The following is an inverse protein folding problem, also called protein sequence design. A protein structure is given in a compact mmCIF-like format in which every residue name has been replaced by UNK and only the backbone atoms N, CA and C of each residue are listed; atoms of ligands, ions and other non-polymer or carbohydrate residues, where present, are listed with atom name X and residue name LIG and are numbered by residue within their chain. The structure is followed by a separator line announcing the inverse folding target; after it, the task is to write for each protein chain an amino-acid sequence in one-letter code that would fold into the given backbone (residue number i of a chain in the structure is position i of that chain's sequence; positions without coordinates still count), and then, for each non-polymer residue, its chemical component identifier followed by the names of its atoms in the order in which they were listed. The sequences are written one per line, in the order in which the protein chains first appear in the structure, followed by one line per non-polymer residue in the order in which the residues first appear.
data_IF_409739878573
#
_entry.id   IF_409739878573
#
_cell.length_a   1.000
_cell.length_b   1.000
_cell.length_c   1.000
_cell.angle_alpha   90.00
_cell.angle_beta   90.00
_cell.angle_gamma   90.00
#
_symmetry.space_group_name_H-M   'P 1'
#
loop_
_entity.id
_entity.type
_entity.pdbx_description
1 polymer ?
#
# COMPACT_ATOMS: atom_id res chain seq x y z
N UNK A 1 -65.03 -6.44 49.24
CA UNK A 1 -65.68 -8.31 49.29
C UNK A 1 -64.61 -8.71 48.61
N UNK A 2 -63.65 -9.40 49.45
CA UNK A 2 -62.57 -10.70 49.69
C UNK A 2 -60.98 -10.09 48.85
N UNK A 3 -60.03 -9.77 49.36
CA UNK A 3 -58.90 -11.18 50.25
C UNK A 3 -58.80 -11.93 49.23
N UNK A 4 -57.26 -12.29 49.64
CA UNK A 4 -56.12 -12.85 49.27
C UNK A 4 -55.79 -13.52 47.85
N UNK A 5 -54.79 -14.16 47.34
CA UNK A 5 -53.61 -14.32 48.16
C UNK A 5 -52.03 -14.18 47.71
N UNK A 6 -51.25 -13.89 48.26
CA UNK A 6 -49.90 -14.56 48.17
C UNK A 6 -48.77 -15.35 46.93
N UNK A 7 -47.46 -14.46 46.66
CA UNK A 7 -46.41 -14.89 47.76
C UNK A 7 -45.65 -14.69 47.51
N UNK A 8 -44.50 -14.14 48.29
CA UNK A 8 -43.01 -14.46 48.80
C UNK A 8 -41.92 -14.49 48.11
N UNK A 9 -40.98 -13.87 48.63
CA UNK A 9 -39.95 -13.56 49.42
C UNK A 9 -39.22 -12.90 48.95
N UNK A 10 -37.83 -11.44 49.37
CA UNK A 10 -37.43 -11.74 50.88
C UNK A 10 -35.98 -11.81 50.51
N UNK A 11 -35.22 -11.10 50.68
CA UNK A 11 -33.96 -10.79 51.09
C UNK A 11 -33.11 -9.09 51.09
N UNK A 12 -33.01 -8.64 52.24
CA UNK A 12 -31.76 -7.74 52.19
C UNK A 12 -30.62 -8.74 52.87
N UNK A 13 -29.24 -7.81 52.35
CA UNK A 13 -27.92 -8.45 52.64
C UNK A 13 -26.96 -8.98 51.95
N UNK A 14 -25.75 -9.04 51.42
CA UNK A 14 -24.80 -8.61 52.25
C UNK A 14 -23.48 -8.14 51.27
N UNK A 15 -22.39 -7.93 51.47
CA UNK A 15 -21.03 -8.00 51.40
C UNK A 15 -20.89 -7.28 49.94
N UNK A 16 -20.07 -5.86 50.03
CA UNK A 16 -18.63 -5.55 49.57
C UNK A 16 -17.97 -6.43 48.66
N UNK A 17 -18.02 -5.51 47.25
CA UNK A 17 -16.69 -5.90 46.30
C UNK A 17 -15.98 -4.73 45.96
N UNK A 18 -14.48 -5.25 46.66
CA UNK A 18 -13.71 -3.94 45.84
C UNK A 18 -13.33 -3.38 44.72
N UNK A 19 -12.46 -1.95 44.29
CA UNK A 19 -12.79 -1.60 43.21
C UNK A 19 -11.95 -2.23 42.39
N UNK A 20 -12.51 -2.53 41.40
CA UNK A 20 -11.86 -3.11 39.78
C UNK A 20 -10.67 -2.27 39.49
N UNK A 21 -9.46 -2.82 39.52
CA UNK A 21 -8.36 -2.15 38.62
C UNK A 21 -8.29 -2.51 37.10
N UNK A 22 -8.58 -1.52 36.86
CA UNK A 22 -8.45 -1.34 34.85
C UNK A 22 -6.84 -1.55 34.72
N UNK A 23 -7.21 -3.28 34.71
CA UNK A 23 -5.53 -3.51 33.88
C UNK A 23 -6.34 -4.40 32.45
N UNK A 24 -6.35 -2.77 31.69
CA UNK A 24 -6.60 -2.96 30.34
C UNK A 24 -5.44 -3.18 29.68
N UNK A 25 -4.23 -4.62 29.22
CA UNK A 25 -3.87 -4.86 28.36
C UNK A 25 -4.26 -4.05 27.16
N UNK A 26 -3.62 -2.48 26.29
CA UNK A 26 -3.63 -1.95 25.39
C UNK A 26 -3.06 -3.33 24.73
N UNK A 27 -4.09 -3.70 23.51
CA UNK A 27 -3.39 -4.88 22.42
C UNK A 27 -3.08 -3.92 21.51
N UNK A 28 -1.82 -3.62 21.35
CA UNK A 28 -1.44 -2.47 19.85
C UNK A 28 -1.05 -4.60 19.29
N UNK A 29 -1.94 -4.07 18.22
CA UNK A 29 -2.18 -5.39 17.53
C UNK A 29 -1.16 -4.24 15.88
N UNK A 30 0.12 -4.49 16.34
CA UNK A 30 1.50 -4.35 15.69
C UNK A 30 1.22 -4.68 14.18
N UNK A 31 0.81 -4.59 13.03
CA UNK A 31 0.75 -5.20 12.06
C UNK A 31 2.23 -6.18 11.90
N UNK A 32 2.26 -6.81 12.36
CA UNK A 32 3.88 -7.39 12.27
C UNK A 32 3.64 -8.32 10.86
N UNK A 33 4.36 -7.72 10.48
CA UNK A 33 5.25 -8.36 8.47
C UNK A 33 6.02 -9.17 9.27
N UNK A 34 5.06 -10.82 8.79
CA UNK A 34 5.18 -12.25 8.87
C UNK A 34 6.61 -12.80 7.46
N UNK A 35 6.05 -12.14 6.80
CA UNK A 35 6.44 -12.27 5.57
C UNK A 35 8.17 -12.19 5.19
N UNK A 36 8.86 -13.42 4.68
CA UNK A 36 10.13 -13.40 4.80
C UNK A 36 10.43 -12.23 3.92
N UNK A 37 12.09 -11.77 4.25
CA UNK A 37 12.70 -10.80 3.01
C UNK A 37 12.99 -11.21 1.55
N UNK A 38 13.03 -12.27 1.55
CA UNK A 38 13.09 -13.03 0.21
C UNK A 38 11.85 -13.16 -0.48
N UNK A 39 10.90 -13.38 -0.08
CA UNK A 39 9.28 -13.30 -0.22
C UNK A 39 9.00 -11.86 -0.52
N UNK A 40 9.26 -10.87 0.29
CA UNK A 40 8.99 -9.85 -0.21
C UNK A 40 9.58 -9.09 -1.86
N UNK A 41 11.21 -9.56 -1.56
CA UNK A 41 11.79 -9.12 -3.18
C UNK A 41 11.57 -9.90 -3.94
N UNK A 42 10.95 -10.62 -3.99
CA UNK A 42 10.32 -12.09 -5.31
C UNK A 42 8.45 -11.56 -5.49
N UNK A 43 7.82 -11.24 -4.43
CA UNK A 43 6.28 -9.99 -4.91
C UNK A 43 7.06 -8.75 -5.63
N UNK A 44 7.86 -8.43 -5.33
CA UNK A 44 8.45 -6.75 -6.35
C UNK A 44 8.70 -6.86 -6.97
N UNK A 45 9.50 -7.77 -7.75
CA UNK A 45 9.49 -8.78 -8.63
C UNK A 45 9.28 -8.99 -9.55
N UNK A 46 7.63 -9.88 -8.63
CA UNK A 46 6.48 -10.15 -9.79
C UNK A 46 5.53 -8.95 -10.00
N UNK A 47 5.55 -8.06 -9.29
CA UNK A 47 4.87 -6.72 -10.18
C UNK A 47 5.32 -6.28 -10.88
N UNK A 48 7.09 -6.16 -11.04
CA UNK A 48 7.76 -5.11 -12.13
C UNK A 48 7.56 -6.20 -13.09
N UNK A 49 7.77 -7.93 -13.25
CA UNK A 49 8.02 -8.36 -14.20
C UNK A 49 6.58 -9.09 -15.00
N UNK A 50 5.41 -8.29 -13.99
CA UNK A 50 4.08 -8.79 -14.45
C UNK A 50 3.54 -8.52 -15.88
N UNK A 51 3.51 -9.92 -16.45
CA UNK A 51 2.58 -9.70 -18.06
C UNK A 51 1.40 -9.72 -18.18
N UNK A 52 0.75 -8.32 -19.20
CA UNK A 52 -1.00 -8.31 -18.51
C UNK A 52 -1.52 -7.63 -20.37
N UNK A 53 -2.22 -7.95 -20.82
CA UNK A 53 -2.56 -7.92 -22.09
C UNK A 53 -3.81 -6.93 -21.67
N UNK A 54 -3.73 -5.08 -22.07
CA UNK A 54 -4.54 -4.18 -22.36
C UNK A 54 -5.74 -4.23 -23.44
N UNK A 55 -6.39 -4.41 -23.14
CA UNK A 55 -8.13 -4.58 -23.99
C UNK A 55 -8.06 -2.94 -24.29
N UNK A 56 -9.02 -2.92 -24.79
CA UNK A 56 -9.72 -1.19 -25.26
C UNK A 56 -10.12 -0.84 -24.15
N UNK A 57 -11.13 -1.66 -23.10
CA UNK A 57 -11.71 -0.88 -22.25
C UNK A 57 -10.88 -0.69 -21.05
N UNK A 58 -9.62 -1.31 -20.79
CA UNK A 58 -8.77 -1.28 -19.76
C UNK A 58 -8.18 -0.16 -20.19
N UNK A 59 -7.57 0.26 -21.70
CA UNK A 59 -6.72 1.72 -22.29
C UNK A 59 -7.82 2.88 -22.15
N UNK A 60 -8.87 2.62 -22.65
CA UNK A 60 -9.64 4.14 -23.16
C UNK A 60 -10.74 4.28 -21.29
N UNK A 61 -10.64 3.48 -20.56
CA UNK A 61 -11.21 3.22 -18.93
C UNK A 61 -12.73 3.16 -19.53
N UNK A 62 -13.14 3.01 -20.73
CA UNK A 62 -14.89 3.23 -21.00
C UNK A 62 -15.65 2.40 -20.46
N UNK A 63 -15.41 1.55 -19.56
CA UNK A 63 -16.06 1.31 -18.26
C UNK A 63 -16.16 2.28 -16.92
N UNK A 64 -15.84 3.07 -16.88
CA UNK A 64 -15.74 3.72 -15.60
C UNK A 64 -17.02 5.03 -15.82
N UNK A 65 -17.53 4.89 -14.47
CA UNK A 65 -18.89 5.82 -14.42
C UNK A 65 -18.22 7.42 -15.01
N UNK A 66 -19.62 8.08 -14.90
CA UNK A 66 -18.80 8.99 -15.69
C UNK A 66 -18.43 10.32 -14.24
N UNK A 67 -18.93 9.84 -13.45
CA UNK A 67 -18.43 10.48 -11.69
C UNK A 67 -16.98 10.23 -11.69
N UNK A 68 -16.16 9.01 -11.75
CA UNK A 68 -15.38 8.42 -11.79
C UNK A 68 -14.45 9.10 -12.63
N UNK A 69 -15.06 8.79 -13.99
CA UNK A 69 -14.27 9.03 -15.64
C UNK A 69 -13.63 10.74 -15.83
N UNK A 70 -13.89 11.88 -14.99
CA UNK A 70 -13.31 12.77 -14.42
C UNK A 70 -11.88 12.52 -13.12
N UNK A 71 -12.04 11.70 -12.98
CA UNK A 71 -10.50 11.92 -11.83
C UNK A 71 -9.73 10.58 -12.28
N UNK A 72 -9.83 10.26 -13.39
CA UNK A 72 -9.09 9.29 -13.85
C UNK A 72 -8.00 9.61 -14.87
N UNK A 73 -6.92 9.57 -15.23
CA UNK A 73 -5.84 10.04 -16.41
C UNK A 73 -5.06 8.32 -16.06
N UNK A 74 -4.86 7.66 -17.29
CA UNK A 74 -4.18 6.67 -18.07
C UNK A 74 -2.41 7.19 -17.88
N UNK A 75 -2.02 5.90 -16.88
CA UNK A 75 -0.55 5.92 -17.29
C UNK A 75 0.18 5.86 -18.66
N UNK A 76 0.98 6.84 -18.79
CA UNK A 76 1.37 7.36 -19.93
C UNK A 76 2.16 6.64 -20.46
N UNK A 77 2.56 5.30 -20.26
CA UNK A 77 3.47 4.34 -21.14
C UNK A 77 2.15 3.24 -21.87
N UNK A 78 1.25 3.66 -21.33
CA UNK A 78 0.13 2.65 -21.84
C UNK A 78 -0.61 3.22 -23.40
N UNK A 79 0.60 2.87 -24.10
CA UNK A 79 0.55 3.78 -25.75
C UNK A 79 -0.71 3.36 -26.61
N UNK A 80 -0.87 2.41 -26.48
CA UNK A 80 -1.84 1.36 -27.58
C UNK A 80 -2.46 0.31 -26.66
N UNK A 81 -3.58 -0.19 -27.24
CA UNK A 81 -4.95 -0.82 -26.62
C UNK A 81 -4.78 -2.32 -27.67
N UNK A 82 -4.98 -3.45 -27.19
CA UNK A 82 -5.00 -5.07 -27.99
C UNK A 82 -4.02 -4.87 -28.02
N UNK A 83 -2.83 -5.07 -26.74
CA UNK A 83 -1.55 -5.46 -26.91
C UNK A 83 -0.98 -5.62 -24.99
N UNK A 84 0.57 -6.78 -25.53
CA UNK A 84 0.69 -7.00 -23.89
C UNK A 84 1.41 -5.92 -23.50
N UNK A 85 1.35 -5.76 -21.83
CA UNK A 85 2.65 -5.32 -21.20
C UNK A 85 2.86 -5.33 -19.83
N UNK A 86 4.29 -5.09 -19.75
CA UNK A 86 4.92 -5.67 -18.67
C UNK A 86 4.86 -4.49 -17.09
N UNK A 87 4.78 -4.88 -16.40
CA UNK A 87 4.47 -4.43 -15.26
C UNK A 87 3.57 -3.26 -14.65
N UNK A 88 3.42 -3.69 -13.49
CA UNK A 88 1.57 -3.41 -12.84
C UNK A 88 1.82 -2.27 -12.80
N UNK A 89 0.61 -1.07 -13.27
CA UNK A 89 0.50 0.26 -13.56
C UNK A 89 0.11 1.11 -12.35
N UNK A 90 0.94 2.29 -12.22
CA UNK A 90 0.33 2.68 -11.15
C UNK A 90 -0.97 3.04 -10.94
N UNK A 91 -1.70 3.40 -9.70
CA UNK A 91 -2.86 3.42 -9.83
C UNK A 91 -3.03 4.17 -8.47
N UNK A 92 -3.35 5.56 -8.09
CA UNK A 92 -3.72 6.25 -7.23
C UNK A 92 -4.46 5.68 -6.27
N UNK A 93 -4.02 5.48 -5.12
CA UNK A 93 -5.02 4.73 -4.05
C UNK A 93 -4.89 3.51 -3.88
N UNK A 94 -4.31 2.79 -5.66
CA UNK A 94 -4.48 1.64 -5.34
C UNK A 94 -3.72 0.58 -4.82
N UNK A 95 -4.42 -0.82 -4.33
CA UNK A 95 -3.67 -1.71 -3.64
C UNK A 95 -4.28 -3.44 -4.31
N UNK A 96 -4.29 -3.19 -5.67
CA UNK A 96 -4.81 -4.72 -6.38
C UNK A 96 -3.21 -5.94 -5.90
N UNK A 97 -4.01 -6.99 -5.81
CA UNK A 97 -3.00 -7.86 -5.63
C UNK A 97 -2.48 -8.33 -7.31
N UNK A 98 -1.52 -8.93 -7.52
CA UNK A 98 -1.43 -9.73 -8.79
C UNK A 98 -2.83 -10.84 -9.18
N UNK A 99 -3.27 -11.79 -8.20
CA UNK A 99 -4.49 -12.57 -9.16
C UNK A 99 -5.49 -11.19 -9.09
N UNK A 100 -5.70 -10.39 -8.21
CA UNK A 100 -6.80 -9.16 -7.87
C UNK A 100 -6.74 -8.28 -9.52
N UNK A 101 -5.32 -7.81 -9.48
CA UNK A 101 -4.57 -7.06 -10.92
C UNK A 101 -5.40 -8.01 -12.04
N UNK A 102 -5.14 -9.13 -12.44
CA UNK A 102 -5.36 -10.22 -13.21
C UNK A 102 -7.31 -10.05 -13.48
N UNK A 103 -7.40 -9.91 -12.64
CA UNK A 103 -9.17 -10.25 -11.98
C UNK A 103 -9.87 -9.08 -13.15
N UNK A 104 -9.24 -8.04 -12.02
CA UNK A 104 -9.82 -6.44 -12.76
C UNK A 104 -9.60 -6.32 -13.93
N UNK A 105 -8.38 -6.13 -14.79
CA UNK A 105 -8.09 -6.37 -16.17
C UNK A 105 -8.97 -7.27 -16.68
N UNK A 106 -9.33 -8.48 -16.69
CA UNK A 106 -10.13 -9.31 -17.56
C UNK A 106 -12.05 -8.39 -17.14
N UNK A 107 -12.22 -8.07 -15.84
CA UNK A 107 -13.74 -7.14 -15.94
C UNK A 107 -13.42 -6.18 -16.93
N UNK A 108 -12.51 -5.65 -17.30
CA UNK A 108 -12.89 -4.30 -18.28
C UNK A 108 -12.07 -2.88 -16.66
N UNK A 109 -11.31 -3.34 -15.96
CA UNK A 109 -11.11 -1.94 -15.05
C UNK A 109 -9.95 -1.28 -15.83
N UNK A 110 -10.15 -0.18 -15.70
CA UNK A 110 -9.27 1.13 -16.13
C UNK A 110 -7.82 0.73 -15.61
N UNK A 111 -6.39 0.55 -16.28
CA UNK A 111 -5.04 0.36 -16.38
C UNK A 111 -5.01 1.25 -15.52
N UNK A 112 -4.39 1.23 -14.29
CA UNK A 112 -4.03 2.26 -13.44
C UNK A 112 -4.91 3.63 -13.24
N UNK A 113 -4.13 4.37 -13.05
CA UNK A 113 -4.42 6.04 -12.16
C UNK A 113 -3.65 7.16 -12.25
N UNK A 114 -3.12 7.43 -12.91
CA UNK A 114 -1.78 8.54 -12.36
C UNK A 114 -2.35 10.10 -11.87
N UNK A 115 -4.00 10.20 -11.80
CA UNK A 115 -4.25 11.45 -11.34
C UNK A 115 -4.18 11.45 -9.67
N UNK A 116 -3.03 12.21 -9.52
CA UNK A 116 -2.80 12.31 -8.07
C UNK A 116 -3.43 13.46 -6.99
N UNK A 117 -4.42 14.03 -8.18
CA UNK A 117 -5.16 15.09 -7.36
C UNK A 117 -7.00 14.68 -7.01
N UNK A 118 -6.75 13.38 -7.20
CA UNK A 118 -7.80 12.25 -6.76
C UNK A 118 -8.28 12.49 -5.81
N UNK A 119 -9.62 12.32 -5.52
CA UNK A 119 -10.13 12.63 -3.85
C UNK A 119 -9.26 11.50 -3.17
N UNK A 120 -8.59 10.02 -3.95
CA UNK A 120 -8.22 8.54 -3.12
C UNK A 120 -8.42 7.98 -4.33
N UNK A 121 -8.49 6.85 -3.72
CA UNK A 121 -8.66 5.80 -4.92
C UNK A 121 -10.05 5.60 -5.68
N UNK A 122 -9.75 5.33 -7.21
CA UNK A 122 -11.31 5.48 -7.87
C UNK A 122 -11.70 3.91 -8.44
N UNK A 123 -12.96 3.81 -8.15
CA UNK A 123 -13.44 2.89 -8.17
C UNK A 123 -12.99 2.32 -9.53
N UNK A 124 -13.24 1.25 -9.88
CA UNK A 124 -13.07 0.72 -11.82
C UNK A 124 -11.95 0.99 -12.16
N UNK A 125 -10.77 1.13 -11.61
CA UNK A 125 -9.06 1.74 -11.53
C UNK A 125 -8.12 0.08 -11.03
N UNK A 126 -7.23 0.14 -11.82
CA UNK A 126 -6.48 -0.86 -11.15
C UNK A 126 -5.42 -1.14 -10.79
N UNK A 127 -4.46 -1.74 -10.27
CA UNK A 127 -3.09 -1.63 -9.90
C UNK A 127 -2.56 -0.99 -8.86
N UNK A 128 -1.49 -0.31 -8.74
CA UNK A 128 -0.89 0.45 -6.90
C UNK A 128 -0.26 1.26 -6.79
N UNK A 129 -0.77 2.02 -5.85
CA UNK A 129 0.03 3.15 -5.67
C UNK A 129 1.53 2.81 -5.10
N UNK A 130 2.48 3.74 -4.42
CA UNK A 130 3.69 3.85 -3.71
C UNK A 130 3.45 2.79 -2.53
N UNK A 131 2.77 3.09 -1.61
CA UNK A 131 2.34 2.51 -0.57
C UNK A 131 1.44 1.04 -0.43
N UNK A 132 0.60 1.26 -1.31
CA UNK A 132 -0.13 0.12 -1.57
C UNK A 132 1.05 -0.98 -2.71
N UNK A 133 1.87 -0.96 -2.89
CA UNK A 133 2.82 -2.03 -3.43
C UNK A 133 3.56 -2.29 -2.13
N UNK A 134 4.58 -1.44 -1.27
CA UNK A 134 4.50 -1.83 -0.20
C UNK A 134 3.87 -2.59 0.75
N UNK A 135 2.73 -2.23 0.85
CA UNK A 135 1.92 -3.53 1.60
C UNK A 135 1.53 -4.27 1.18
N UNK A 136 1.90 -4.80 -0.12
CA UNK A 136 1.54 -5.80 -1.09
C UNK A 136 3.02 -6.57 -0.84
N UNK A 137 4.16 -6.17 -0.87
CA UNK A 137 5.77 -6.57 -0.44
C UNK A 137 5.93 -7.47 0.97
N UNK A 138 5.33 -6.46 1.68
CA UNK A 138 4.92 -6.97 3.27
C UNK A 138 3.83 -7.74 3.64
N UNK A 139 2.85 -8.25 2.84
CA UNK A 139 2.12 -9.40 2.51
C UNK A 139 1.25 -9.00 3.67
N UNK A 140 0.81 -7.44 3.84
CA UNK A 140 -0.24 -6.39 4.75
C UNK A 140 -1.17 -6.80 4.38
N UNK A 141 -2.79 -7.24 4.86
CA UNK A 141 -3.83 -7.36 4.73
C UNK A 141 -5.21 -6.35 3.86
N UNK A 142 -3.74 -4.91 4.31
CA UNK A 142 -5.06 -4.10 3.96
C UNK A 142 -3.78 -2.78 3.43
N UNK A 143 -4.32 -1.45 2.58
CA UNK A 143 -3.54 -0.53 2.15
C UNK A 143 -3.76 0.32 3.28
N UNK A 144 -2.17 0.46 3.72
CA UNK A 144 -1.46 1.72 4.88
C UNK A 144 -0.89 2.77 3.58
N UNK A 145 -1.32 4.10 4.41
CA UNK A 145 -0.91 5.30 3.76
C UNK A 145 0.55 5.40 4.14
N UNK A 146 1.70 6.18 3.26
CA UNK A 146 2.49 6.12 3.91
C UNK A 146 2.72 7.06 5.08
N UNK A 147 1.77 7.73 5.54
CA UNK A 147 1.95 8.68 7.22
C UNK A 147 1.75 7.40 8.09
N UNK A 148 0.87 6.39 7.52
CA UNK A 148 1.17 5.01 8.87
C UNK A 148 2.31 4.33 8.78
N UNK A 149 3.29 4.30 7.65
CA UNK A 149 4.45 3.26 7.98
C UNK A 149 5.39 3.73 9.41
N UNK A 150 5.49 4.55 9.93
CA UNK A 150 6.06 5.03 11.43
C UNK A 150 5.48 4.71 12.56
N UNK A 151 3.89 3.42 12.29
CA UNK A 151 3.39 2.92 13.06
C UNK A 151 3.65 1.34 12.93
N UNK A 152 3.91 0.89 11.97
CA UNK A 152 4.19 -0.49 11.57
C UNK A 152 5.92 -0.88 11.44
N UNK A 153 6.63 -0.10 11.34
CA UNK A 153 8.14 0.38 10.86
C UNK A 153 8.81 1.12 12.13
N UNK A 154 10.22 0.74 12.65
CA UNK A 154 10.94 1.25 13.19
C UNK A 154 12.04 1.95 12.02
N UNK A 155 11.82 2.79 12.52
CA UNK A 155 13.22 4.00 11.85
C UNK A 155 14.74 3.35 12.22
N UNK A 156 15.88 3.13 11.17
CA UNK A 156 16.95 2.96 11.60
C UNK A 156 17.65 3.97 11.58
N UNK A 157 19.02 3.93 12.17
CA UNK A 157 19.86 4.60 12.60
C UNK A 157 20.58 5.53 11.02
N UNK A 158 20.88 4.31 10.71
CA UNK A 158 21.80 4.81 9.40
C UNK A 158 21.26 3.82 8.03
N UNK A 159 21.38 5.07 6.90
CA UNK A 159 21.00 4.05 5.87
C UNK A 159 21.59 2.74 5.29
N UNK A 160 22.77 2.77 5.81
CA UNK A 160 24.07 1.55 5.71
C UNK A 160 23.16 0.22 6.37
N UNK A 161 22.44 0.09 7.34
CA UNK A 161 21.56 -1.05 8.04
C UNK A 161 20.94 -1.36 7.17
N UNK A 162 20.13 -0.41 6.24
CA UNK A 162 19.27 -1.17 5.05
C UNK A 162 19.38 -2.67 5.10
N UNK A 163 18.53 -3.37 5.09
CA UNK A 163 18.44 -5.34 4.16
C UNK A 163 17.21 -4.80 3.32
N UNK A 164 17.10 -5.95 2.53
CA UNK A 164 16.35 -5.99 1.34
C UNK A 164 14.96 -6.54 2.05
N UNK A 165 13.87 -5.38 1.45
CA UNK A 165 12.71 -5.20 1.85
C UNK A 165 12.70 -4.02 3.01
N UNK A 166 13.20 -3.34 3.92
CA UNK A 166 13.29 -2.13 4.37
C UNK A 166 13.00 -1.08 3.04
N UNK A 167 12.04 -0.23 3.85
CA UNK A 167 11.43 0.89 2.58
C UNK A 167 12.36 2.36 3.39
N UNK A 168 12.89 2.88 1.85
CA UNK A 168 12.68 4.14 2.24
C UNK A 168 11.79 5.59 2.31
N UNK A 169 11.01 5.93 3.09
CA UNK A 169 10.16 7.09 3.50
C UNK A 169 10.18 8.21 3.10
N UNK A 170 9.91 8.65 2.45
CA UNK A 170 9.47 10.03 2.49
C UNK A 170 8.37 10.56 2.90
N UNK A 171 8.16 11.02 3.97
CA UNK A 171 6.48 11.35 4.97
C UNK A 171 6.46 12.51 4.94
N UNK A 172 5.44 12.68 3.84
CA UNK A 172 4.69 13.75 4.02
C UNK A 172 3.45 14.07 3.49
N UNK A 173 2.47 14.95 4.70
CA UNK A 173 1.26 15.12 4.33
C UNK A 173 0.41 15.07 2.81
N UNK A 174 0.30 14.31 1.89
CA UNK A 174 -0.61 14.34 1.21
C UNK A 174 0.73 14.57 -0.21
N UNK A 175 1.61 14.40 -0.11
CA UNK A 175 2.82 14.01 -1.24
C UNK A 175 4.19 13.04 -0.63
N UNK A 176 3.43 12.40 -0.09
CA UNK A 176 4.66 11.11 0.46
C UNK A 176 4.80 10.43 -0.55
N UNK A 177 5.81 9.15 -0.25
CA UNK A 177 6.31 8.41 -1.38
C UNK A 177 7.02 7.63 -0.78
N UNK A 178 6.78 5.84 -0.90
CA UNK A 178 7.80 5.04 -0.15
C UNK A 178 8.59 3.91 -1.44
N UNK A 179 9.43 3.52 -0.96
CA UNK A 179 10.46 2.71 -1.85
C UNK A 179 10.47 0.99 -0.92
N UNK A 180 10.74 0.38 -1.76
CA UNK A 180 10.93 -0.84 -0.84
C UNK A 180 12.88 -1.01 -1.54
N UNK A 181 13.73 -1.21 -0.48
CA UNK A 181 15.07 -1.24 -0.49
C UNK A 181 15.14 -2.68 -1.44
N UNK A 182 16.03 -3.07 -2.30
CA UNK A 182 16.32 -4.34 -2.41
C UNK A 182 18.00 -4.20 -2.43
N UNK A 183 18.94 -3.71 -2.79
CA UNK A 183 20.25 -3.85 -2.12
C UNK A 183 20.86 -2.31 -2.86
N UNK A 184 22.02 -2.89 -2.43
CA UNK A 184 23.22 -1.05 -3.05
C UNK A 184 24.18 -1.96 -3.96
N UNK A 185 24.40 -0.95 -5.27
CA UNK A 185 24.97 -1.61 -6.49
C UNK A 185 26.52 -1.83 -6.17
N UNK A 186 27.45 -2.11 -7.02
CA UNK A 186 28.62 -1.73 -7.27
C UNK A 186 29.46 -0.40 -7.26
N UNK A 187 27.96 0.60 -8.06
CA UNK A 187 28.33 2.02 -7.73
C UNK A 187 28.02 2.61 -6.38
N UNK A 188 27.32 1.78 -5.24
CA UNK A 188 27.00 2.50 -4.27
C UNK A 188 25.89 3.48 -4.01
N UNK A 189 25.08 2.74 -5.11
CA UNK A 189 23.49 3.11 -5.32
C UNK A 189 22.48 2.02 -4.70
N UNK A 190 21.54 2.49 -3.89
CA UNK A 190 20.60 2.05 -3.04
C UNK A 190 19.43 1.55 -4.52
N UNK A 191 19.86 0.62 -4.46
CA UNK A 191 18.77 -0.39 -5.66
C UNK A 191 17.19 -0.29 -4.60
N UNK A 192 16.14 -0.04 -5.84
CA UNK A 192 14.54 -0.01 -4.98
C UNK A 192 14.20 -0.75 -6.17
N UNK A 193 12.25 -1.13 -5.48
CA UNK A 193 11.23 -1.40 -6.36
C UNK A 193 10.58 -0.29 -5.72
N UNK A 194 10.10 0.56 -6.65
CA UNK A 194 8.71 1.63 -6.56
C UNK A 194 7.77 1.57 -7.27
N UNK A 195 6.47 1.56 -6.77
CA UNK A 195 5.34 2.03 -8.23
C UNK A 195 5.84 3.97 -8.01
N UNK A 196 5.32 4.53 -8.88
CA UNK A 196 5.94 5.89 -9.08
C UNK A 196 4.90 6.12 -10.56
N UNK A 197 5.43 7.73 -10.69
CA UNK A 197 5.01 8.88 -11.60
C UNK A 197 5.92 9.44 -12.11
N UNK A 198 7.48 9.26 -11.63
CA UNK A 198 8.19 10.54 -11.57
C UNK A 198 8.73 10.30 -13.24
N UNK A 199 9.69 11.10 -13.63
CA UNK A 199 10.09 11.12 -15.13
C UNK A 199 11.63 10.94 -14.67
N UNK A 200 11.93 9.53 -15.36
CA UNK A 200 13.34 9.21 -15.43
C UNK A 200 13.56 9.62 -16.90
N UNK A 201 14.64 10.00 -17.40
CA UNK A 201 15.75 10.30 -18.65
C UNK A 201 14.28 10.94 -19.77
N UNK A 202 13.70 11.89 -19.20
CA UNK A 202 12.69 12.34 -19.85
C UNK A 202 11.55 11.56 -20.43
N UNK A 203 11.15 10.53 -19.73
CA UNK A 203 9.95 9.01 -19.41
C UNK A 203 9.51 9.32 -18.48
N UNK A 204 7.89 9.23 -18.37
CA UNK A 204 7.41 8.49 -17.53
C UNK A 204 6.97 7.51 -16.99
N UNK A 205 7.45 7.11 -16.02
CA UNK A 205 7.45 6.06 -15.34
C UNK A 205 6.04 4.91 -15.59
N UNK A 206 5.21 5.56 -14.22
CA UNK A 206 3.70 5.32 -14.42
C UNK A 206 3.38 3.84 -13.95
N UNK A 207 4.41 2.97 -12.84
CA UNK A 207 3.90 1.65 -12.93
C UNK A 207 5.22 1.29 -11.91
N UNK A 208 5.30 -0.12 -11.86
CA UNK A 208 6.15 -0.74 -11.07
C UNK A 208 7.54 -0.50 -11.77
N UNK A 209 8.22 -0.37 -11.22
CA UNK A 209 9.82 -0.08 -11.75
C UNK A 209 11.37 -0.13 -10.69
N UNK A 210 12.11 -0.86 -10.86
CA UNK A 210 13.28 -1.11 -10.19
C UNK A 210 14.02 0.25 -10.63
N UNK A 211 14.64 1.08 -9.70
CA UNK A 211 16.05 1.95 -9.78
C UNK A 211 17.12 1.89 -8.90
N UNK A 212 17.92 2.92 -9.41
CA UNK A 212 19.18 3.01 -8.38
C UNK A 212 19.24 4.26 -7.68
N UNK A 213 18.87 4.93 -6.54
CA UNK A 213 19.19 6.42 -6.21
C UNK A 213 20.87 5.96 -5.51
N UNK A 214 21.42 6.93 -5.55
CA UNK A 214 22.55 7.92 -4.75
C UNK A 214 21.79 8.43 -3.54
N UNK A 215 22.79 8.05 -2.11
CA UNK A 215 23.12 8.42 -0.74
C UNK A 215 22.72 9.94 -0.87
N UNK A 216 23.03 10.45 -1.68
CA UNK A 216 22.66 12.44 -1.56
C UNK A 216 21.24 12.27 -2.40
N UNK A 217 20.69 11.83 -3.31
CA UNK A 217 19.38 12.09 -3.60
C UNK A 217 18.50 11.62 -3.02
N UNK A 218 18.75 10.43 -1.77
CA UNK A 218 17.68 9.94 -0.94
C UNK A 218 17.86 11.24 -0.13
N UNK A 219 18.40 11.49 0.79
CA UNK A 219 18.83 12.55 1.82
C UNK A 219 18.40 14.04 1.56
N UNK A 220 18.55 14.68 0.06
CA UNK A 220 18.13 15.74 -0.05
C UNK A 220 16.61 15.74 -0.47
N UNK A 221 15.94 14.54 -0.77
CA UNK A 221 14.94 14.51 -1.29
C UNK A 221 13.38 14.14 -0.02
N UNK A 222 14.78 14.08 1.52
CA UNK A 222 13.78 13.70 2.70
C UNK A 222 13.46 12.27 2.91
N UNK A 223 14.02 11.53 2.32
CA UNK A 223 13.98 9.89 2.25
C UNK A 223 14.50 9.50 3.75
N UNK A 224 13.95 8.58 4.81
CA UNK A 224 14.14 7.98 5.90
C UNK A 224 14.15 6.84 5.80
N UNK A 225 15.04 5.85 6.17
CA UNK A 225 15.43 4.35 6.09
C UNK A 225 13.90 3.61 7.81
N UNK A 226 13.37 2.85 6.97
CA UNK A 226 12.48 2.26 8.20
C UNK A 226 12.68 0.62 7.66
N UNK A 227 12.75 -0.07 9.04
CA UNK A 227 12.52 -1.45 8.62
C UNK A 227 11.32 -1.91 9.34
N UNK A 228 10.43 -2.78 8.81
CA UNK A 228 9.11 -3.33 9.45
C UNK A 228 9.04 -3.99 10.88
N UNK A 229 8.30 -3.94 11.11
CA UNK A 229 8.05 -5.07 12.93
C UNK A 229 8.01 -6.10 12.41
#
# INVERSE_FOLDING_TARGET
MIILKNSSRGNLNEHAKSPATIDGDIKITSSVVTVPRSQMISTAQSYQWHQWYCSKVNYDGSNLSASNRQYWQRPRFITNYNTNYYQVPYCWGGFSSLSGFDNEIQQGYAAGNVNTNAPGYIGGTTGVDCSGFVCRCWGLSRHYHTSEFPKIARQLNSYYELQQGDILLKNSSGSGHVRLFYTSNSSGQFVVYESTISIVNGNYTDRVISMGYTFNELVSNGYQAYSPY
#
